data_IF_365111368734
#
_entry.id   IF_365111368734
#
_cell.length_a   1.000
_cell.length_b   1.000
_cell.length_c   1.000
_cell.angle_alpha   90.00
_cell.angle_beta   90.00
_cell.angle_gamma   90.00
#
_symmetry.space_group_name_H-M   'P 1'
#
loop_
_entity.id
_entity.type
_entity.pdbx_description
1 polymer ?
#
# COMPACT_ATOMS: atom_id res chain seq x y z
N UNK A 1 11.48 0.71 27.48
CA UNK A 1 10.91 -0.51 27.32
C UNK A 1 10.07 -0.41 26.42
N UNK A 2 9.79 0.20 25.05
CA UNK A 2 8.58 1.17 24.71
C UNK A 2 9.14 0.96 22.82
N UNK A 3 9.84 1.08 22.30
CA UNK A 3 10.61 0.86 20.80
C UNK A 3 9.19 -0.04 20.35
N UNK A 4 9.45 -1.34 20.53
CA UNK A 4 9.22 -2.66 20.17
C UNK A 4 7.92 -2.91 20.40
N UNK A 5 6.99 -1.56 21.41
CA UNK A 5 5.24 -1.51 21.32
C UNK A 5 4.53 -0.65 20.57
N UNK A 6 5.43 0.84 19.75
CA UNK A 6 5.24 1.45 19.02
C UNK A 6 5.05 1.14 17.34
N UNK A 7 6.19 0.37 17.24
CA UNK A 7 6.40 -0.32 16.01
C UNK A 7 4.90 -1.40 16.19
N UNK A 8 4.93 -1.62 16.74
CA UNK A 8 3.80 -3.31 16.76
C UNK A 8 2.20 -2.02 16.73
N UNK A 9 2.06 -1.00 17.02
CA UNK A 9 1.16 -0.26 17.09
C UNK A 9 0.42 0.18 15.87
N UNK A 10 2.25 0.99 15.29
CA UNK A 10 2.02 1.80 13.53
C UNK A 10 2.12 0.67 12.93
N UNK A 11 2.66 -0.47 13.14
CA UNK A 11 1.85 -1.89 11.68
C UNK A 11 0.99 -2.43 12.00
N UNK A 12 -0.18 -2.03 13.37
CA UNK A 12 -1.46 -2.69 13.22
C UNK A 12 -2.09 -1.54 12.39
N UNK A 13 -2.12 -0.15 12.86
CA UNK A 13 -2.49 0.95 12.00
C UNK A 13 -2.12 1.29 10.45
N UNK A 14 -1.16 0.90 10.54
CA UNK A 14 -1.42 0.19 8.58
C UNK A 14 -1.70 -0.67 8.05
N UNK A 15 -1.75 -1.60 9.01
CA UNK A 15 -2.30 -3.09 8.27
C UNK A 15 -3.80 -2.54 8.30
N UNK A 16 -4.40 -2.36 9.19
CA UNK A 16 -5.97 -1.69 9.39
C UNK A 16 -6.08 -0.88 8.57
N UNK A 17 -5.32 0.11 8.11
CA UNK A 17 -5.86 1.08 7.17
C UNK A 17 -6.29 0.54 5.61
N UNK A 18 -5.07 -0.44 5.46
CA UNK A 18 -5.27 -1.08 4.15
C UNK A 18 -6.10 -2.05 3.97
N UNK A 19 -6.45 -2.47 4.84
CA UNK A 19 -7.33 -3.46 5.09
C UNK A 19 -9.02 -3.03 4.83
N UNK A 20 -9.44 -1.35 5.75
CA UNK A 20 -10.41 -0.81 5.52
C UNK A 20 -10.09 -0.05 3.92
N UNK A 21 -9.18 0.25 3.09
CA UNK A 21 -8.92 0.89 1.94
C UNK A 21 -8.95 -0.36 0.80
N UNK A 22 -8.96 -1.47 1.14
CA UNK A 22 -8.88 -2.51 0.34
C UNK A 22 -10.69 -2.84 0.23
N UNK A 23 -11.44 -3.13 1.46
CA UNK A 23 -12.70 -3.29 1.65
C UNK A 23 -13.63 -2.42 0.74
N UNK A 24 -13.14 -0.67 1.25
CA UNK A 24 -14.02 0.22 0.85
C UNK A 24 -13.96 0.30 -0.76
N UNK A 25 -12.55 -0.72 -1.61
CA UNK A 25 -12.61 -0.74 -3.04
C UNK A 25 -13.26 -1.81 -3.53
N UNK A 26 -14.23 -2.79 -2.91
CA UNK A 26 -14.76 -3.73 -3.16
C UNK A 26 -15.79 -3.55 -2.80
N UNK A 27 -16.47 -2.25 -2.36
CA UNK A 27 -17.92 -1.76 -1.80
C UNK A 27 -18.29 -1.11 -2.62
N UNK A 28 -16.99 0.39 -3.21
CA UNK A 28 -17.45 1.24 -4.06
C UNK A 28 -16.77 1.06 -5.36
N UNK A 29 -17.60 1.29 -6.52
CA UNK A 29 -17.16 1.39 -7.92
C UNK A 29 -15.96 2.21 -8.04
N UNK A 30 -14.79 1.45 -9.27
CA UNK A 30 -13.68 2.28 -9.07
C UNK A 30 -13.73 2.96 -10.16
N UNK A 31 -15.40 3.43 -11.05
CA UNK A 31 -15.21 4.92 -11.47
C UNK A 31 -15.80 5.57 -10.72
N UNK A 32 -16.33 5.49 -9.64
CA UNK A 32 -16.04 6.80 -8.29
C UNK A 32 -15.20 7.26 -7.65
N UNK A 33 -14.15 6.32 -7.75
CA UNK A 33 -12.85 6.55 -6.41
C UNK A 33 -11.30 6.35 -7.33
N UNK A 34 -11.38 6.17 -8.86
CA UNK A 34 -10.33 5.80 -9.37
C UNK A 34 -10.27 6.56 -10.26
N UNK A 35 -11.24 6.51 -11.05
CA UNK A 35 -11.76 7.67 -12.39
C UNK A 35 -11.28 9.28 -12.32
N UNK A 36 -12.11 9.30 -11.49
CA UNK A 36 -12.18 10.75 -11.13
C UNK A 36 -10.37 11.63 -11.27
N UNK A 37 -9.93 10.72 -10.55
CA UNK A 37 -8.54 10.82 -9.83
C UNK A 37 -7.16 10.60 -10.68
N UNK A 38 -7.51 9.82 -11.52
CA UNK A 38 -6.69 9.44 -12.62
C UNK A 38 -6.61 9.73 -13.50
N UNK A 39 -8.07 10.40 -14.10
CA UNK A 39 -8.04 11.37 -15.14
C UNK A 39 -7.93 12.73 -14.92
N UNK A 40 -7.55 13.28 -13.59
CA UNK A 40 -6.70 14.43 -13.58
C UNK A 40 -5.42 14.53 -13.01
N UNK A 41 -4.79 13.00 -12.87
CA UNK A 41 -3.33 13.15 -12.91
C UNK A 41 -2.71 12.98 -14.31
N UNK A 42 -3.66 12.55 -14.90
CA UNK A 42 -2.96 12.20 -16.29
C UNK A 42 -2.05 13.17 -17.23
N UNK A 43 -2.46 14.54 -16.83
CA UNK A 43 -1.59 15.58 -17.59
C UNK A 43 -0.10 15.62 -16.54
N UNK A 44 0.25 15.00 -15.39
CA UNK A 44 1.65 15.21 -14.86
C UNK A 44 2.08 14.05 -14.46
N UNK A 45 1.58 13.13 -14.76
CA UNK A 45 2.43 11.79 -14.39
C UNK A 45 2.98 10.83 -15.40
N UNK A 46 3.99 10.07 -14.97
CA UNK A 46 4.72 9.39 -15.88
C UNK A 46 3.77 8.34 -16.75
N UNK A 47 2.95 7.93 -15.66
CA UNK A 47 2.21 6.46 -16.63
C UNK A 47 0.99 6.29 -17.63
N UNK A 48 0.57 8.02 -17.50
CA UNK A 48 0.05 8.42 -18.34
C UNK A 48 -0.87 7.18 -19.58
N UNK A 49 0.47 7.15 -20.21
CA UNK A 49 0.36 6.09 -21.59
C UNK A 49 -0.53 4.72 -21.13
N UNK A 50 0.33 4.25 -19.70
CA UNK A 50 -0.27 2.75 -19.01
C UNK A 50 -1.74 2.54 -18.66
N UNK A 51 -1.96 4.18 -17.84
CA UNK A 51 -3.12 4.54 -17.64
C UNK A 51 -4.42 4.10 -18.53
N UNK A 52 -4.40 4.65 -19.64
CA UNK A 52 -5.03 5.31 -20.82
C UNK A 52 -5.48 3.67 -21.63
N UNK A 53 -4.28 3.16 -21.56
CA UNK A 53 -3.97 1.94 -22.17
C UNK A 53 -4.73 0.30 -21.31
N UNK A 54 -4.42 0.12 -20.07
CA UNK A 54 -4.82 -0.83 -19.20
C UNK A 54 -5.85 -0.44 -18.19
N UNK A 55 -5.66 0.75 -17.46
CA UNK A 55 -6.40 0.90 -16.36
C UNK A 55 -7.87 1.16 -16.38
N UNK A 56 -8.19 2.52 -17.63
CA UNK A 56 -9.49 2.79 -18.09
C UNK A 56 -10.48 1.42 -18.49
N UNK A 57 -9.93 0.98 -19.57
CA UNK A 57 -10.75 -0.02 -20.15
C UNK A 57 -11.21 -1.35 -18.84
N UNK A 58 -10.60 -1.13 -17.89
CA UNK A 58 -10.90 -2.63 -17.38
C UNK A 58 -10.81 -1.62 -15.44
N UNK A 59 -11.52 -0.22 -15.53
CA UNK A 59 -11.44 0.00 -13.66
C UNK A 59 -11.66 -0.51 -13.30
N UNK A 60 -13.09 -1.64 -12.92
CA UNK A 60 -13.64 -1.76 -12.17
C UNK A 60 -12.95 -2.93 -11.83
N UNK A 61 -12.10 -3.98 -12.48
CA UNK A 61 -11.56 -5.27 -12.23
C UNK A 61 -10.21 -4.49 -11.60
N UNK A 62 -10.03 -3.53 -11.85
CA UNK A 62 -8.43 -3.00 -11.42
C UNK A 62 -8.79 -2.47 -10.20
N UNK A 63 -9.49 -2.11 -10.09
CA UNK A 63 -10.46 -1.79 -8.59
C UNK A 63 -10.41 -2.74 -7.42
N UNK A 64 -11.20 -3.64 -7.90
CA UNK A 64 -11.29 -4.89 -7.29
C UNK A 64 -9.89 -5.72 -6.98
N UNK A 65 -9.01 -5.89 -8.46
CA UNK A 65 -8.05 -6.45 -8.33
C UNK A 65 -6.92 -5.56 -6.70
N UNK A 66 -6.72 -4.03 -7.08
CA UNK A 66 -6.16 -3.54 -6.34
C UNK A 66 -6.68 -3.65 -4.70
N UNK A 67 -7.81 -3.73 -4.53
CA UNK A 67 -8.63 -4.26 -2.92
C UNK A 67 -8.62 -5.41 -2.76
N UNK A 68 -8.34 -6.40 -3.41
CA UNK A 68 -7.72 -8.01 -3.04
C UNK A 68 -6.45 -7.69 -2.50
N UNK A 69 -5.37 -6.61 -3.62
CA UNK A 69 -4.02 -6.72 -3.31
C UNK A 69 -4.06 -6.43 -1.40
N UNK A 70 -4.79 -5.02 -0.99
CA UNK A 70 -4.63 -4.33 -0.11
C UNK A 70 -5.01 -5.08 1.07
N UNK A 71 -6.75 -5.73 0.83
CA UNK A 71 -7.17 -6.68 1.79
C UNK A 71 -6.00 -8.00 2.30
N UNK A 72 -5.50 -8.67 1.55
CA UNK A 72 -4.26 -9.71 1.50
C UNK A 72 -3.15 -9.11 2.02
N UNK A 73 -2.41 -8.33 1.67
CA UNK A 73 -1.19 -7.64 2.36
C UNK A 73 -1.50 -7.05 3.61
N UNK A 74 -2.65 -6.13 3.69
CA UNK A 74 -2.58 -5.49 5.40
C UNK A 74 -3.03 -6.46 6.19
N UNK A 75 -3.57 -7.58 5.70
CA UNK A 75 -4.34 -8.60 6.95
C UNK A 75 -3.48 -9.33 7.04
N UNK A 76 -2.20 -9.88 6.02
CA UNK A 76 -1.02 -10.15 6.20
C UNK A 76 -0.01 -9.48 7.03
N UNK A 77 -0.24 -8.54 7.23
CA UNK A 77 0.84 -7.30 8.17
C UNK A 77 0.08 -7.09 9.64
N UNK A 78 -1.70 -7.44 9.89
CA UNK A 78 -1.83 -7.42 10.86
C UNK A 78 -1.61 -8.45 11.88
N UNK A 79 -1.59 -9.86 10.77
CA UNK A 79 -1.48 -11.02 11.54
C UNK A 79 -0.07 -10.97 12.48
N UNK A 80 0.97 -10.13 11.83
CA UNK A 80 1.86 -10.04 12.76
C UNK A 80 2.77 -11.14 13.08
N UNK A 81 3.19 -12.74 12.29
CA UNK A 81 3.97 -13.50 12.69
C UNK A 81 4.14 -13.58 10.78
N UNK A 82 4.55 -12.31 10.06
CA UNK A 82 4.19 -12.66 8.60
C UNK A 82 5.73 -12.15 7.89
N UNK A 83 5.98 -12.71 7.17
CA UNK A 83 7.52 -12.60 6.22
C UNK A 83 7.50 -10.82 5.94
N UNK A 84 8.53 -11.13 5.31
CA UNK A 84 9.04 -9.44 4.29
C UNK A 84 8.21 -9.29 2.87
N UNK A 85 7.36 -9.70 2.51
CA UNK A 85 6.13 -9.70 1.43
C UNK A 85 5.57 -9.14 2.01
N UNK A 86 4.16 -9.30 2.57
CA UNK A 86 3.51 -8.22 2.41
C UNK A 86 3.80 -6.71 2.53
N UNK A 87 4.73 -6.55 3.62
CA UNK A 87 5.12 -4.82 3.79
C UNK A 87 6.01 -4.62 2.47
N UNK A 88 6.56 -5.22 1.61
CA UNK A 88 7.32 -5.01 0.64
C UNK A 88 5.71 -4.52 -0.84
N UNK A 89 4.97 -5.46 -0.25
CA UNK A 89 3.58 -5.34 -2.05
C UNK A 89 2.99 -3.73 -1.40
N UNK A 90 3.10 -3.48 -0.21
CA UNK A 90 2.32 -2.56 0.55
C UNK A 90 3.59 -1.13 -0.04
N UNK A 91 4.34 -1.16 0.51
CA UNK A 91 5.25 -0.20 -0.01
C UNK A 91 5.04 0.39 -1.66
N UNK A 92 5.20 -1.44 -2.34
CA UNK A 92 4.93 -0.51 -3.87
C UNK A 92 4.07 -0.03 -4.50
N UNK A 93 2.88 -0.65 -4.17
CA UNK A 93 1.57 0.09 -4.00
C UNK A 93 1.38 1.41 -3.58
N UNK A 94 1.82 1.98 -2.10
CA UNK A 94 2.36 3.11 -1.84
C UNK A 94 2.89 4.28 -2.81
N UNK A 95 4.12 3.48 -3.80
CA UNK A 95 4.92 4.07 -4.45
C UNK A 95 4.00 4.68 -5.68
N UNK A 96 3.85 3.40 -6.15
CA UNK A 96 2.57 3.38 -7.32
C UNK A 96 0.94 5.04 -7.16
N UNK A 97 0.33 4.84 -6.17
CA UNK A 97 -0.34 5.80 -5.29
C UNK A 97 0.18 7.21 -5.48
N UNK A 98 1.52 6.87 -5.11
CA UNK A 98 2.40 8.72 -4.89
C UNK A 98 2.98 8.85 -6.63
N UNK A 99 3.09 8.29 -7.41
CA UNK A 99 3.31 8.44 -8.81
C UNK A 99 2.14 8.98 -9.52
N UNK A 100 1.03 8.17 -9.25
CA UNK A 100 -0.34 8.37 -10.39
C UNK A 100 -1.50 9.05 -9.69
N UNK A 101 -1.68 9.41 -7.77
CA UNK A 101 -2.76 10.31 -7.52
C UNK A 101 -2.60 11.03 -6.09
N UNK A 102 -1.18 11.16 -6.16
CA UNK A 102 -0.91 12.17 -5.23
C UNK A 102 -0.57 13.55 -5.49
N UNK A 103 -0.83 14.10 -6.88
CA UNK A 103 -0.46 15.33 -7.47
C UNK A 103 -2.23 15.84 -7.34
N UNK A 104 -2.78 16.17 -6.24
CA UNK A 104 -4.24 16.58 -5.87
C UNK A 104 -4.27 17.19 -4.52
N UNK A 105 -4.00 15.95 -3.54
CA UNK A 105 -4.02 16.48 -2.39
C UNK A 105 -2.81 15.89 -1.36
N UNK A 106 -2.36 17.35 -0.96
CA UNK A 106 -1.14 17.07 -0.28
C UNK A 106 -1.08 16.03 1.16
N UNK A 107 -1.91 15.54 1.63
CA UNK A 107 -2.19 14.94 2.84
C UNK A 107 -2.11 13.58 2.52
N UNK A 108 -2.98 13.09 1.29
CA UNK A 108 -2.52 11.93 0.12
C UNK A 108 -1.57 11.58 -0.37
N UNK A 109 -0.78 13.18 -0.61
CA UNK A 109 0.49 12.01 -0.78
C UNK A 109 1.78 12.35 0.34
N UNK A 110 1.31 12.82 1.21
CA UNK A 110 2.45 12.54 2.09
C UNK A 110 1.53 11.05 2.93
N UNK A 111 0.85 10.66 3.12
CA UNK A 111 0.07 9.49 3.51
C UNK A 111 0.57 8.56 2.68
N UNK A 112 0.60 8.74 1.26
CA UNK A 112 1.12 7.60 0.72
C UNK A 112 2.85 7.52 0.75
N UNK A 113 3.56 8.46 0.82
CA UNK A 113 4.92 8.65 1.07
C UNK A 113 5.36 8.25 2.59
N UNK A 114 4.62 8.58 3.55
CA UNK A 114 4.70 7.96 5.10
C UNK A 114 5.02 6.32 4.97
N UNK A 115 3.55 6.15 4.73
CA UNK A 115 3.31 4.45 4.61
C UNK A 115 4.03 3.99 4.01
N UNK A 116 4.91 4.66 2.60
CA UNK A 116 5.74 3.75 1.61
C UNK A 116 6.75 3.20 2.82
N UNK A 117 7.45 4.40 3.50
CA UNK A 117 8.51 4.98 4.13
C UNK A 117 8.33 3.84 5.60
N UNK A 118 7.11 4.01 6.09
CA UNK A 118 6.79 2.45 7.16
C UNK A 118 7.02 1.06 6.64
N UNK A 119 6.32 0.86 5.49
CA UNK A 119 6.21 -0.66 5.00
C UNK A 119 7.82 -1.06 4.37
N UNK A 120 8.65 -0.25 3.76
CA UNK A 120 10.04 -0.46 3.83
C UNK A 120 10.68 -0.52 5.00
N UNK A 121 10.62 0.08 5.89
CA UNK A 121 11.12 0.03 7.55
C UNK A 121 10.68 -1.64 7.98
N UNK A 122 9.04 -1.39 7.76
CA UNK A 122 8.81 -3.26 8.65
C UNK A 122 9.83 -3.94 7.12
N UNK A 123 10.03 -3.89 6.42
CA UNK A 123 10.41 -5.15 5.10
C UNK A 123 11.75 -5.24 5.83
N UNK A 124 12.52 -4.21 5.98
CA UNK A 124 13.90 -4.02 6.62
C UNK A 124 14.26 -4.43 7.47
N UNK A 125 13.47 -4.90 8.27
CA UNK A 125 13.13 -5.17 10.16
C UNK A 125 12.97 -7.01 10.09
N UNK A 126 12.33 -7.20 9.25
CA UNK A 126 11.75 -9.18 9.11
C UNK A 126 12.90 -9.52 8.24
N UNK A 127 13.93 -8.88 7.44
CA UNK A 127 14.97 -9.19 6.94
C UNK A 127 16.01 -9.29 7.75
N UNK A 128 16.21 -8.17 8.22
CA UNK A 128 17.67 -8.15 9.27
C UNK A 128 17.27 -9.24 10.24
N UNK A 129 15.76 -9.69 10.78
CA UNK A 129 15.80 -10.19 11.68
C UNK A 129 15.65 -11.63 11.41
N UNK A 130 15.91 -12.04 10.00
CA UNK A 130 16.02 -13.63 9.09
C UNK A 130 17.62 -13.46 8.72
N UNK A 131 18.71 -12.57 9.04
CA UNK A 131 19.94 -12.84 8.96
C UNK A 131 20.50 -13.07 10.22
N UNK A 132 19.99 -12.81 11.08
CA UNK A 132 20.60 -12.80 12.84
C UNK A 132 20.37 -14.47 12.65
N UNK A 133 22.16 -15.02 13.13
CA UNK A 133 21.90 -16.38 13.06
C UNK A 133 21.67 -16.47 14.45
N UNK A 134 21.10 -17.75 14.37
CA UNK A 134 20.81 -18.39 16.20
C UNK A 134 21.91 -18.83 16.58
N UNK A 135 22.48 -17.86 17.15
CA UNK A 135 23.46 -17.97 18.00
C UNK A 135 23.12 -19.23 18.96
N UNK A 136 23.36 -20.66 18.73
CA UNK A 136 23.21 -21.73 19.22
C UNK A 136 24.16 -22.07 20.21
N UNK A 137 24.05 -22.02 21.50
CA UNK A 137 24.96 -22.35 22.51
C UNK A 137 25.20 -23.42 22.57
#
# INVERSE_FOLDING_TARGET
MDDNRWWLILRTVDGGYFLWRGIHKWLVPARIWLVPRVTQALPTTPLAPWIRAWVFPHAETFGLTLGTVEILAGGLLLWGKGSWGPPLVLACLNLLFFLTLGFREPHDLALNLLMGILNVRFMVERLSARKAPTASI
#
